data_IF_104811172219
#
_entry.id   IF_104811172219
#
_cell.length_a   1.000
_cell.length_b   1.000
_cell.length_c   1.000
_cell.angle_alpha   90.00
_cell.angle_beta   90.00
_cell.angle_gamma   90.00
#
_symmetry.space_group_name_H-M   'P 1'
#
loop_
_entity.id
_entity.type
_entity.pdbx_description
1 polymer ?
#
# COMPACT_ATOMS: atom_id res chain seq x y z
N UNK A 1 -8.86 -31.87 -3.05
CA UNK A 1 -9.86 -30.72 -3.12
C UNK A 1 -9.70 -29.74 -4.09
N UNK A 2 -10.55 -30.27 -5.36
CA UNK A 2 -9.99 -28.99 -6.29
C UNK A 2 -10.10 -27.70 -6.03
N UNK A 3 -9.46 -27.10 -5.96
CA UNK A 3 -9.45 -25.10 -6.24
C UNK A 3 -9.70 -25.25 -7.31
N UNK A 4 -11.25 -24.53 -6.97
CA UNK A 4 -12.13 -23.63 -8.28
C UNK A 4 -11.13 -22.82 -8.75
N UNK A 5 -10.52 -22.89 -9.77
CA UNK A 5 -10.17 -21.69 -10.25
C UNK A 5 -10.95 -20.69 -9.77
N UNK A 6 -10.22 -19.33 -9.59
CA UNK A 6 -10.17 -17.94 -9.73
C UNK A 6 -10.94 -17.18 -10.80
N UNK A 7 -12.30 -17.19 -11.57
CA UNK A 7 -12.36 -16.68 -12.57
C UNK A 7 -12.28 -15.02 -12.69
N UNK A 8 -11.12 -15.01 -13.94
CA UNK A 8 -10.48 -13.72 -14.33
C UNK A 8 -11.22 -13.51 -15.69
N UNK A 9 -12.38 -12.52 -15.32
CA UNK A 9 -12.97 -12.19 -16.54
C UNK A 9 -12.14 -11.15 -17.91
N UNK A 10 -11.18 -10.33 -17.24
CA UNK A 10 -10.73 -9.66 -18.40
C UNK A 10 -8.69 -10.47 -18.90
N UNK A 11 -8.11 -10.76 -19.58
CA UNK A 11 -6.54 -11.09 -19.95
C UNK A 11 -5.80 -10.31 -19.13
N UNK A 12 -5.65 -10.94 -18.12
CA UNK A 12 -4.36 -9.76 -17.04
C UNK A 12 -2.93 -10.22 -17.13
N UNK A 13 -2.64 -11.53 -18.22
CA UNK A 13 -1.23 -11.92 -18.29
C UNK A 13 -0.28 -11.44 -18.82
N UNK A 14 -0.83 -10.31 -19.35
CA UNK A 14 0.60 -9.60 -20.45
C UNK A 14 0.85 -8.67 -19.28
N UNK A 15 0.54 -8.51 -18.52
CA UNK A 15 0.83 -7.07 -17.22
C UNK A 15 2.18 -7.39 -16.73
N UNK A 16 2.36 -8.55 -15.80
CA UNK A 16 3.68 -8.60 -15.51
C UNK A 16 4.66 -8.56 -16.42
N UNK A 17 4.58 -9.00 -17.46
CA UNK A 17 5.69 -9.31 -18.18
C UNK A 17 6.34 -8.14 -18.86
N UNK A 18 5.06 -7.24 -18.93
CA UNK A 18 4.97 -5.43 -19.55
C UNK A 18 5.94 -4.69 -18.58
N UNK A 19 5.29 -4.94 -16.81
CA UNK A 19 5.65 -4.58 -16.05
C UNK A 19 7.66 -4.86 -15.94
N UNK A 20 7.75 -6.02 -16.20
CA UNK A 20 9.28 -6.87 -16.13
C UNK A 20 10.27 -6.18 -17.16
N UNK A 21 9.81 -5.73 -18.06
CA UNK A 21 10.53 -5.08 -19.46
C UNK A 21 9.52 -3.76 -20.24
N UNK A 22 9.61 -3.06 -19.06
CA UNK A 22 8.98 -1.75 -19.71
C UNK A 22 9.31 -0.80 -20.80
N UNK A 23 9.48 -0.36 -21.89
CA UNK A 23 9.77 0.23 -22.73
C UNK A 23 9.78 1.43 -22.61
N UNK A 24 10.77 2.36 -23.45
CA UNK A 24 11.01 4.01 -23.26
C UNK A 24 9.72 4.37 -23.04
N UNK A 25 8.23 3.91 -24.06
CA UNK A 25 7.61 5.14 -24.14
C UNK A 25 6.26 5.00 -22.76
N UNK A 26 6.68 3.68 -22.18
CA UNK A 26 5.84 3.14 -20.98
C UNK A 26 6.09 3.79 -19.88
N UNK A 27 7.57 4.14 -19.75
CA UNK A 27 8.45 4.83 -18.86
C UNK A 27 7.95 6.05 -18.53
N UNK A 28 7.33 6.98 -19.84
CA UNK A 28 7.54 7.80 -20.03
C UNK A 28 5.69 8.28 -19.42
N UNK A 29 4.98 7.47 -20.02
CA UNK A 29 3.64 7.67 -19.86
C UNK A 29 3.48 7.31 -18.28
N UNK A 30 4.20 6.26 -17.57
CA UNK A 30 3.99 6.10 -15.93
C UNK A 30 4.88 6.96 -15.37
N UNK A 31 5.71 7.63 -15.74
CA UNK A 31 5.73 9.10 -14.72
C UNK A 31 5.12 10.20 -15.22
N UNK A 32 4.83 10.63 -16.30
CA UNK A 32 3.20 11.32 -16.19
C UNK A 32 2.28 11.22 -15.00
N UNK A 33 1.57 9.72 -15.69
CA UNK A 33 0.45 8.80 -14.90
C UNK A 33 0.91 9.42 -13.36
N UNK A 34 1.82 8.69 -12.84
CA UNK A 34 2.62 9.14 -11.30
C UNK A 34 2.54 10.68 -10.98
N UNK A 35 2.72 11.40 -11.44
CA UNK A 35 2.61 12.54 -11.09
C UNK A 35 1.85 13.43 -11.02
N UNK A 36 1.05 13.35 -12.55
CA UNK A 36 -0.73 13.33 -12.64
C UNK A 36 -1.60 13.47 -11.16
N UNK A 37 -1.29 12.07 -11.01
CA UNK A 37 -2.65 11.32 -9.77
C UNK A 37 -1.79 11.40 -8.55
N UNK A 38 -0.67 11.72 -8.36
CA UNK A 38 0.48 12.56 -6.89
C UNK A 38 -0.49 13.96 -6.78
N UNK A 39 -0.27 14.54 -8.10
CA UNK A 39 -0.72 15.84 -7.54
C UNK A 39 -2.10 16.27 -7.42
N UNK A 40 -3.30 15.37 -8.30
CA UNK A 40 -4.35 15.31 -7.98
C UNK A 40 -4.89 14.54 -6.56
N UNK A 41 -4.12 13.97 -6.02
CA UNK A 41 -4.67 13.69 -4.57
C UNK A 41 -3.86 14.40 -3.33
N UNK A 42 -2.89 15.39 -3.88
CA UNK A 42 -2.18 16.12 -3.17
C UNK A 42 -3.31 17.18 -2.90
N UNK A 43 -3.96 17.56 -4.29
CA UNK A 43 -5.00 18.79 -4.22
C UNK A 43 -6.13 18.53 -3.43
N UNK A 44 -6.74 17.12 -3.90
CA UNK A 44 -7.74 16.64 -3.10
C UNK A 44 -7.92 16.99 -1.49
N UNK A 45 -6.72 15.97 -1.00
CA UNK A 45 -6.33 15.74 0.20
C UNK A 45 -6.25 17.00 1.05
N UNK A 46 -5.41 17.79 0.37
CA UNK A 46 -4.63 18.83 1.41
C UNK A 46 -4.87 20.53 0.96
N UNK A 47 -6.02 20.32 0.12
CA UNK A 47 -6.80 21.61 -0.40
C UNK A 47 -8.32 22.31 -0.15
N UNK A 48 -8.60 21.07 -0.48
CA UNK A 48 -10.05 20.65 -0.38
C UNK A 48 -10.77 19.84 0.99
N UNK A 49 -9.26 19.32 1.47
CA UNK A 49 -9.98 18.42 2.63
C UNK A 49 -9.29 19.26 3.73
N UNK A 50 -9.83 19.05 5.19
CA UNK A 50 -9.08 19.56 6.14
C UNK A 50 -8.29 18.47 6.50
N UNK A 51 -7.20 17.91 6.06
CA UNK A 51 -6.09 17.08 6.57
C UNK A 51 -5.29 17.08 7.83
N UNK A 52 -4.81 17.14 8.69
CA UNK A 52 -3.88 16.19 9.27
C UNK A 52 -2.74 15.30 9.38
N UNK A 53 -1.23 15.34 9.30
CA UNK A 53 -0.53 15.00 9.01
C UNK A 53 0.78 14.50 9.96
N UNK A 54 0.44 13.51 10.72
CA UNK A 54 1.78 13.70 11.44
C UNK A 54 2.64 12.49 11.34
N UNK A 55 3.86 12.46 11.64
CA UNK A 55 5.43 12.40 11.52
C UNK A 55 5.83 11.78 10.30
N UNK A 56 5.12 12.77 8.96
CA UNK A 56 5.50 13.06 7.91
C UNK A 56 7.26 13.18 7.48
N UNK A 57 7.90 13.84 8.60
CA UNK A 57 9.37 13.48 8.47
C UNK A 57 9.55 11.82 8.02
N UNK A 58 9.21 10.77 8.94
CA UNK A 58 9.59 9.54 9.05
C UNK A 58 9.53 9.15 7.09
N UNK A 59 8.50 9.24 6.52
CA UNK A 59 8.40 8.91 4.89
C UNK A 59 8.96 9.69 4.33
N UNK A 60 9.18 10.64 4.81
CA UNK A 60 9.83 11.68 3.93
C UNK A 60 11.39 11.51 4.50
N UNK A 61 11.83 11.07 5.34
CA UNK A 61 13.35 10.88 5.58
C UNK A 61 13.86 8.91 4.79
N UNK A 62 12.98 8.07 5.11
CA UNK A 62 13.00 7.31 3.55
C UNK A 62 13.07 7.31 2.55
N UNK A 63 12.09 7.88 2.13
CA UNK A 63 12.21 8.41 0.45
C UNK A 63 13.79 8.64 -0.07
N UNK A 64 14.10 10.06 0.66
CA UNK A 64 15.24 11.18 0.56
C UNK A 64 16.70 10.46 0.91
N UNK A 65 16.58 9.76 2.10
CA UNK A 65 18.12 9.00 2.45
C UNK A 65 17.99 7.54 2.75
N UNK A 66 17.07 6.69 2.59
CA UNK A 66 17.35 5.42 2.70
C UNK A 66 18.60 4.63 1.88
N UNK A 67 19.45 3.80 1.97
CA UNK A 67 20.01 3.64 1.32
C UNK A 67 19.45 2.81 0.28
N UNK A 68 19.89 3.21 -1.26
CA UNK A 68 19.36 2.60 -2.39
C UNK A 68 18.96 1.33 -2.53
N UNK A 69 19.85 0.09 -1.87
CA UNK A 69 19.40 -1.31 -1.91
C UNK A 69 19.15 -1.79 -0.75
N UNK A 70 18.27 -0.95 -0.07
CA UNK A 70 17.86 -1.30 1.26
C UNK A 70 16.29 -1.60 0.81
N UNK A 71 15.51 -2.06 0.83
CA UNK A 71 13.94 -2.22 0.04
C UNK A 71 13.52 -1.52 1.85
N UNK A 72 11.68 -0.62 1.04
CA UNK A 72 11.07 0.01 1.68
C UNK A 72 9.58 -0.96 1.63
N UNK A 73 9.04 -1.37 2.34
CA UNK A 73 7.50 -1.21 3.04
C UNK A 73 6.74 -0.41 3.96
N UNK A 74 5.59 -0.10 3.00
CA UNK A 74 4.77 0.91 3.79
C UNK A 74 3.31 0.08 3.99
N UNK A 75 2.82 -0.34 5.01
CA UNK A 75 1.75 -1.50 5.56
C UNK A 75 0.73 -0.14 6.32
N UNK A 76 -0.86 -0.24 5.83
CA UNK A 76 -1.83 0.25 6.28
C UNK A 76 -3.23 -0.13 6.33
N UNK A 77 -4.06 0.19 6.41
CA UNK A 77 -5.33 -0.17 6.99
C UNK A 77 -6.02 0.82 5.29
N UNK A 78 -7.02 -0.37 5.19
CA UNK A 78 -7.93 0.23 3.98
C UNK A 78 -9.31 0.35 4.22
N UNK A 79 -9.98 1.68 4.05
CA UNK A 79 -11.46 2.14 4.43
C UNK A 79 -11.61 2.79 3.35
N UNK A 80 -11.13 3.18 2.39
CA UNK A 80 -11.37 3.37 1.07
C UNK A 80 -10.75 2.97 -0.13
N UNK A 81 -11.74 2.92 -1.78
CA UNK A 81 -11.36 2.41 -3.14
C UNK A 81 -10.17 3.59 -2.74
N UNK A 82 -10.26 4.98 -2.54
CA UNK A 82 -9.88 6.26 -2.71
C UNK A 82 -8.17 6.43 -2.09
N UNK A 83 -8.04 5.06 -1.12
CA UNK A 83 -7.02 5.06 -0.41
C UNK A 83 -5.25 5.40 -0.69
N UNK A 84 -5.48 4.34 -2.01
CA UNK A 84 -4.35 4.58 -2.89
C UNK A 84 -5.19 5.04 -4.63
N UNK A 85 -5.17 6.01 -4.60
CA UNK A 85 -3.84 7.43 -4.88
C UNK A 85 -4.13 8.14 -3.16
N UNK A 86 -4.76 8.23 -2.42
CA UNK A 86 -5.16 9.74 -1.60
C UNK A 86 -4.19 9.43 -0.81
N UNK A 87 -3.31 8.66 -0.21
CA UNK A 87 -3.05 8.61 0.97
C UNK A 87 -1.62 9.51 1.05
N UNK A 88 -1.39 9.05 -0.72
CA UNK A 88 0.38 9.67 -0.72
C UNK A 88 -0.20 11.14 -1.35
N UNK A 89 -1.13 12.03 -1.15
CA UNK A 89 -1.50 13.29 -1.14
C UNK A 89 -0.95 13.70 -0.13
N UNK A 90 -0.15 13.07 1.20
CA UNK A 90 0.52 13.69 2.53
C UNK A 90 1.95 13.25 2.12
N UNK A 91 2.73 13.20 0.93
CA UNK A 91 3.61 13.26 0.66
C UNK A 91 4.24 14.92 0.05
N UNK A 92 5.54 15.31 -0.11
CA UNK A 92 6.02 16.03 -0.69
C UNK A 92 5.59 16.33 -2.37
N UNK A 93 5.80 17.61 -2.57
CA UNK A 93 5.45 17.59 -3.97
C UNK A 93 6.63 16.66 -5.15
N UNK A 94 7.79 16.89 -4.51
CA UNK A 94 9.31 16.50 -5.05
C UNK A 94 9.27 14.97 -5.35
N UNK A 95 8.38 14.34 -4.14
CA UNK A 95 8.22 12.91 -4.11
C UNK A 95 6.76 12.13 -4.98
N UNK A 96 6.22 13.07 -5.37
CA UNK A 96 5.00 12.77 -6.26
C UNK A 96 5.48 12.84 -8.12
N UNK A 97 6.60 13.90 -8.21
CA UNK A 97 6.84 14.30 -9.89
C UNK A 97 7.88 12.99 -9.74
N UNK A 98 8.39 12.76 -9.13
CA UNK A 98 9.75 11.05 -9.14
C UNK A 98 9.38 9.92 -9.00
N UNK A 99 9.10 9.20 -10.50
CA UNK A 99 8.49 8.02 -10.20
C UNK A 99 9.44 7.13 -9.43
N UNK A 100 10.72 7.21 -9.73
CA UNK A 100 11.71 6.21 -9.16
C UNK A 100 11.44 6.02 -7.48
N UNK A 101 10.96 7.44 -7.14
CA UNK A 101 10.86 7.09 -5.60
C UNK A 101 9.53 6.66 -5.25
N UNK A 102 8.22 6.36 -5.95
CA UNK A 102 7.38 6.13 -5.65
C UNK A 102 6.60 4.34 -5.74
N UNK A 103 6.11 4.08 -4.59
CA UNK A 103 6.02 2.86 -4.47
C UNK A 103 4.77 1.94 -5.85
N UNK A 104 5.47 0.92 -5.93
CA UNK A 104 4.82 -0.13 -5.91
C UNK A 104 3.46 -0.52 -5.19
N UNK A 105 1.84 -1.24 -5.97
CA UNK A 105 0.81 -1.22 -5.13
C UNK A 105 0.43 -2.54 -5.61
N UNK A 106 -0.19 -3.28 -4.89
CA UNK A 106 -1.06 -4.32 -4.92
C UNK A 106 -2.13 -4.00 -5.28
N UNK A 107 -3.17 -4.35 -6.30
CA UNK A 107 -4.35 -4.27 -6.65
C UNK A 107 -5.12 -5.09 -7.20
N UNK A 108 -6.77 -5.35 -6.62
CA UNK A 108 -7.36 -6.34 -6.52
C UNK A 108 -7.75 -6.17 -8.43
N UNK A 109 -7.54 -7.56 -9.01
CA UNK A 109 -7.78 -7.80 -10.39
C UNK A 109 -8.92 -7.16 -10.79
N UNK A 110 -10.17 -7.97 -10.07
CA UNK A 110 -11.86 -7.63 -10.36
C UNK A 110 -11.78 -6.39 -10.20
N UNK A 111 -11.80 -5.38 -9.29
CA UNK A 111 -11.75 -4.29 -9.62
C UNK A 111 -10.56 -2.81 -10.37
N UNK A 112 -9.49 -3.07 -10.47
CA UNK A 112 -8.81 -2.53 -10.85
C UNK A 112 -8.09 -2.75 -12.56
N UNK A 113 -8.90 -4.22 -12.55
CA UNK A 113 -8.20 -4.53 -13.86
C UNK A 113 -9.39 -5.15 -14.60
N UNK A 114 -10.08 -4.67 -14.83
CA UNK A 114 -11.68 -5.11 -15.84
C UNK A 114 -11.67 -5.09 -16.66
N UNK A 115 -10.68 -4.33 -17.47
CA UNK A 115 -10.46 -3.70 -19.55
C UNK A 115 -9.58 -3.17 -19.36
N UNK A 116 -9.15 -3.34 -20.70
CA UNK A 116 -8.05 -2.99 -21.40
C UNK A 116 -7.48 -1.49 -20.84
N UNK A 117 -8.84 -0.47 -20.79
CA UNK A 117 -8.01 0.98 -20.19
C UNK A 117 -8.03 1.36 -18.96
N UNK A 118 -8.83 0.21 -18.13
CA UNK A 118 -8.31 0.13 -16.46
C UNK A 118 -6.93 0.05 -16.33
N UNK A 119 -6.52 -1.48 -16.91
CA UNK A 119 -5.35 -2.37 -16.82
C UNK A 119 -4.20 -1.43 -17.03
N UNK A 120 -4.48 -0.39 -18.50
CA UNK A 120 -3.32 0.50 -18.38
C UNK A 120 -3.23 1.74 -17.39
N UNK A 121 -4.01 2.17 -17.56
CA UNK A 121 -4.01 3.47 -16.23
C UNK A 121 -3.53 2.72 -14.83
N UNK A 122 -3.49 1.73 -14.11
CA UNK A 122 -3.32 1.39 -13.10
C UNK A 122 -2.50 0.95 -13.45
N UNK A 123 -1.73 -0.29 -14.47
CA UNK A 123 -0.25 -0.77 -14.46
C UNK A 123 0.43 0.39 -14.48
N UNK A 124 0.73 1.61 -15.61
CA UNK A 124 1.16 2.84 -15.23
C UNK A 124 1.41 3.67 -14.13
N UNK A 125 0.53 3.55 -13.29
CA UNK A 125 0.41 3.68 -11.68
C UNK A 125 0.82 3.23 -10.72
N UNK A 126 1.63 1.70 -11.34
CA UNK A 126 2.68 1.02 -10.46
C UNK A 126 1.90 -0.16 -9.91
N UNK A 127 0.60 -0.10 -9.95
CA UNK A 127 -0.56 -1.20 -9.34
C UNK A 127 0.27 -2.81 -9.96
N UNK A 128 -0.07 -3.27 -9.73
CA UNK A 128 0.05 -4.77 -9.95
C UNK A 128 -1.43 -5.47 -9.47
N UNK A 129 -1.76 -6.15 -10.68
CA UNK A 129 -2.75 -6.97 -10.02
C UNK A 129 -2.83 -8.22 -9.59
N UNK A 130 -3.32 -8.47 -8.59
CA UNK A 130 -3.15 -9.96 -7.27
C UNK A 130 -4.43 -10.03 -7.56
N UNK A 131 -4.88 -11.59 -7.32
CA UNK A 131 -6.64 -12.38 -7.38
C UNK A 131 -6.37 -12.81 -5.86
N UNK A 132 -7.57 -12.25 -5.54
CA UNK A 132 -7.59 -12.74 -3.95
C UNK A 132 -8.44 -14.14 -4.17
N UNK A 133 -7.88 -14.88 -3.19
CA UNK A 133 -8.40 -16.18 -2.95
C UNK A 133 -7.59 -17.02 -3.56
N UNK A 134 -5.84 -16.34 -4.25
CA UNK A 134 -4.99 -17.45 -5.01
C UNK A 134 -3.81 -17.81 -3.82
N UNK A 135 -4.08 -17.45 -2.78
CA UNK A 135 -2.77 -17.29 -1.71
C UNK A 135 -2.06 -16.36 -1.83
N UNK A 136 -0.18 -17.06 -1.13
CA UNK A 136 0.40 -16.10 -1.04
C UNK A 136 1.52 -16.38 -2.22
N UNK A 137 1.18 -17.79 -2.97
CA UNK A 137 2.57 -17.90 -3.92
C UNK A 137 1.54 -17.80 -5.56
N UNK A 138 1.54 -16.47 -5.33
CA UNK A 138 1.07 -16.04 -6.75
C UNK A 138 2.23 -14.99 -7.48
N UNK A 139 2.17 -14.78 -8.71
CA UNK A 139 2.81 -14.09 -9.84
C UNK A 139 2.82 -12.62 -9.02
N UNK A 140 1.89 -11.21 -8.85
CA UNK A 140 1.96 -10.58 -8.32
C UNK A 140 2.78 -10.09 -7.15
N UNK A 141 2.76 -11.25 -6.19
CA UNK A 141 3.76 -11.38 -4.54
C UNK A 141 5.43 -11.23 -5.13
N UNK A 142 5.29 -12.42 -6.34
CA UNK A 142 6.48 -12.62 -6.49
C UNK A 142 7.18 -11.40 -7.18
N UNK A 143 7.03 -10.87 -7.83
CA UNK A 143 7.39 -9.67 -8.88
C UNK A 143 7.29 -8.45 -7.31
N UNK A 144 6.73 -8.27 -6.48
CA UNK A 144 6.65 -7.49 -5.03
C UNK A 144 8.11 -7.90 -4.76
N UNK A 145 8.23 -9.43 -4.68
CA UNK A 145 9.82 -9.67 -4.36
C UNK A 145 11.28 -8.95 -5.14
N UNK A 146 10.61 -9.31 -6.40
CA UNK A 146 11.87 -8.79 -7.41
C UNK A 146 11.95 -7.23 -6.89
N UNK A 147 10.77 -6.32 -6.88
CA UNK A 147 11.62 -4.86 -6.62
C UNK A 147 11.72 -4.77 -5.12
N UNK A 148 11.57 -5.32 -4.32
CA UNK A 148 12.20 -5.37 -3.03
C UNK A 148 13.43 -5.49 -3.15
N UNK A 149 13.74 -6.73 -4.04
CA UNK A 149 15.23 -7.34 -4.51
C UNK A 149 15.97 -6.11 -5.06
N UNK A 150 15.18 -5.17 -5.39
CA UNK A 150 16.08 -3.95 -6.25
C UNK A 150 16.11 -2.79 -5.41
N UNK A 151 15.69 -2.88 -3.87
CA UNK A 151 15.73 -1.43 -3.20
C UNK A 151 14.50 -0.71 -2.95
N UNK A 152 13.66 -1.32 -4.34
CA UNK A 152 11.95 -0.31 -3.95
C UNK A 152 11.38 -0.28 -3.20
N UNK A 153 10.52 0.44 -3.09
CA UNK A 153 9.33 0.54 -1.94
C UNK A 153 7.96 -0.17 -2.97
N UNK A 154 7.40 -0.61 -1.84
CA UNK A 154 5.99 -1.67 -2.08
C UNK A 154 4.94 -1.15 -0.83
N UNK A 155 3.98 -0.86 -1.32
CA UNK A 155 2.87 -0.51 -0.28
C UNK A 155 1.50 -1.95 -0.57
N UNK A 156 1.46 -2.04 0.79
CA UNK A 156 0.52 -3.21 1.25
C UNK A 156 -0.74 -2.48 2.28
N UNK A 157 -1.70 -2.78 1.65
CA UNK A 157 -2.73 -2.92 1.98
C UNK A 157 -3.09 -4.31 2.34
N UNK A 158 -2.85 -5.11 3.78
CA UNK A 158 -2.98 -6.30 4.83
C UNK A 158 -4.05 -7.09 4.55
N UNK A 159 -5.01 -5.86 4.90
CA UNK A 159 -6.69 -6.33 5.24
C UNK A 159 -7.10 -6.86 3.97
N UNK A 160 -6.44 -7.01 2.51
CA UNK A 160 -6.85 -7.51 1.27
C UNK A 160 -8.36 -7.45 1.09
N UNK A 161 -9.08 -6.08 1.58
CA UNK A 161 -10.09 -5.75 0.75
C UNK A 161 -9.95 -4.07 1.89
N UNK A 162 -11.09 -3.81 1.38
CA UNK A 162 -11.37 -2.22 1.72
C UNK A 162 -12.59 -2.98 2.97
N UNK A 163 -12.13 -2.28 4.15
CA UNK A 163 -12.54 -2.67 6.00
C UNK A 163 -13.64 -1.44 5.56
N UNK A 164 -15.45 -1.88 5.07
CA UNK A 164 -16.11 -1.18 5.42
C UNK A 164 -16.89 -0.82 6.41
N UNK A 165 -16.44 -1.94 7.43
CA UNK A 165 -17.21 -2.26 9.20
C UNK A 165 -16.24 -1.84 9.95
N UNK A 166 -14.66 -1.35 9.59
CA UNK A 166 -13.90 -1.18 10.70
C UNK A 166 -13.53 -2.33 11.60
N UNK A 167 -13.94 -3.37 11.24
CA UNK A 167 -13.96 -4.28 12.49
C UNK A 167 -12.26 -4.87 12.36
N UNK A 168 -12.00 -5.25 13.47
CA UNK A 168 -10.76 -5.85 13.37
C UNK A 168 -10.32 -7.07 12.87
N UNK A 169 -9.82 -6.93 11.46
CA UNK A 169 -9.56 -8.14 10.60
C UNK A 169 -8.50 -8.42 10.61
N UNK A 170 -8.29 -10.24 10.64
CA UNK A 170 -7.03 -10.78 10.64
C UNK A 170 -6.26 -9.95 9.18
N UNK A 171 -4.90 -9.90 8.91
CA UNK A 171 -4.11 -9.65 7.92
C UNK A 171 -3.76 -11.02 7.48
N UNK A 172 -3.07 -10.29 5.93
CA UNK A 172 -3.20 -11.64 4.85
C UNK A 172 -1.71 -11.73 5.10
N UNK A 173 -1.32 -13.02 5.10
CA UNK A 173 -0.03 -13.51 5.20
C UNK A 173 1.06 -12.63 4.04
N UNK A 174 0.49 -12.87 2.98
CA UNK A 174 1.51 -11.96 1.82
C UNK A 174 2.79 -10.98 2.23
N UNK A 175 2.47 -9.90 3.13
CA UNK A 175 3.44 -8.78 3.92
C UNK A 175 4.60 -10.18 4.41
N UNK A 176 3.98 -10.85 5.22
CA UNK A 176 5.14 -11.72 5.90
C UNK A 176 5.72 -12.58 5.25
N UNK A 177 5.45 -12.83 4.12
CA UNK A 177 6.05 -13.40 2.83
C UNK A 177 6.60 -12.52 2.33
N UNK A 178 6.83 -11.14 1.93
CA UNK A 178 7.41 -10.14 1.64
C UNK A 178 9.00 -9.58 2.18
N UNK A 179 8.62 -9.78 3.73
CA UNK A 179 9.82 -9.29 4.63
C UNK A 179 10.72 -10.93 4.61
N UNK A 180 10.01 -11.81 4.81
CA UNK A 180 11.08 -12.95 5.44
C UNK A 180 11.73 -13.26 4.45
N UNK A 181 11.35 -13.65 3.05
CA UNK A 181 11.74 -13.97 1.63
C UNK A 181 12.69 -12.76 1.00
N UNK A 182 12.55 -11.66 1.51
CA UNK A 182 13.00 -10.31 1.02
C UNK A 182 14.57 -10.85 1.32
N UNK A 183 15.93 -10.44 -0.25
CA UNK A 183 16.96 -10.73 0.50
C UNK A 183 17.67 -9.78 1.50
N UNK A 184 17.20 -8.81 1.00
CA UNK A 184 17.36 -7.74 2.23
C UNK A 184 16.35 -7.57 3.18
N UNK A 185 16.33 -7.56 4.66
CA UNK A 185 15.07 -7.27 5.41
C UNK A 185 14.92 -5.65 5.42
N UNK A 186 13.49 -5.64 4.70
CA UNK A 186 12.86 -3.96 4.23
C UNK A 186 13.14 -3.20 5.62
N UNK A 187 13.09 -2.26 5.97
CA UNK A 187 12.43 -0.95 6.51
C UNK A 187 10.92 -1.16 6.09
N UNK A 188 10.30 -1.47 7.62
CA UNK A 188 8.76 -1.28 7.29
C UNK A 188 8.15 0.02 8.27
N UNK A 189 7.19 0.60 7.36
CA UNK A 189 6.51 2.00 7.77
C UNK A 189 5.25 1.58 8.40
N UNK A 190 4.53 1.70 8.84
CA UNK A 190 3.19 1.28 9.60
C UNK A 190 2.52 2.68 9.20
N UNK A 191 1.39 2.71 8.60
CA UNK A 191 0.24 4.16 8.52
C UNK A 191 -0.87 3.63 8.47
N UNK A 192 -1.59 4.55 9.61
CA UNK A 192 -2.95 4.89 10.24
C UNK A 192 -3.70 6.31 9.45
N UNK A 193 -4.67 5.94 8.73
CA UNK A 193 -5.91 7.05 8.14
C UNK A 193 -6.85 7.22 8.97
N UNK A 194 -7.83 7.91 8.93
CA UNK A 194 -9.21 8.26 9.06
C UNK A 194 -9.47 9.11 8.16
N UNK A 195 -11.02 8.97 7.70
CA UNK A 195 -12.08 9.72 7.53
C UNK A 195 -11.87 9.63 5.26
N UNK A 196 -10.82 8.55 4.76
CA UNK A 196 -10.79 8.83 3.66
C UNK A 196 -12.13 8.48 2.98
N UNK A 197 -12.67 7.33 3.69
CA UNK A 197 -14.75 6.96 3.35
C UNK A 197 -15.36 7.88 3.33
N UNK A 198 -15.07 8.95 4.16
CA UNK A 198 -15.62 10.05 3.86
C UNK A 198 -15.61 10.96 2.69
N UNK A 199 -14.11 11.24 2.01
CA UNK A 199 -13.81 11.44 0.84
C UNK A 199 -14.43 10.40 -0.41
N UNK A 200 -14.33 9.23 0.01
CA UNK A 200 -14.75 8.47 -1.31
C UNK A 200 -15.66 7.10 -0.51
N UNK A 201 -17.02 7.26 -0.35
CA UNK A 201 -17.84 6.30 -0.07
C UNK A 201 -17.61 5.11 -0.78
N UNK A 202 -17.43 4.31 0.03
CA UNK A 202 -17.92 2.99 -0.87
C UNK A 202 -19.12 2.61 -1.08
N UNK A 203 -20.01 2.96 -1.29
CA UNK A 203 -21.42 2.72 -1.80
C UNK A 203 -21.82 3.53 -3.36
N UNK A 204 -22.34 3.37 -4.05
CA UNK A 204 -23.18 4.25 -5.13
C UNK A 204 -23.54 5.36 -4.86
N UNK A 205 -23.63 6.57 -5.30
CA UNK A 205 -22.80 7.09 -6.56
C UNK A 205 -21.36 7.48 -6.04
N UNK A 206 -20.15 6.61 -6.57
CA UNK A 206 -19.00 6.59 -6.29
C UNK A 206 -18.15 8.23 -6.45
N UNK A 207 -18.69 9.10 -5.53
CA UNK A 207 -18.33 10.10 -5.93
C UNK A 207 -17.61 11.10 -4.91
N UNK A 208 -16.35 11.87 -5.19
CA UNK A 208 -15.37 12.54 -4.36
C UNK A 208 -16.27 13.64 -3.72
N UNK A 209 -16.37 13.65 -1.95
CA UNK A 209 -16.71 14.48 -1.23
C UNK A 209 -15.60 15.55 -0.81
N UNK A 210 -15.61 16.64 -0.90
CA UNK A 210 -14.88 17.65 -0.11
C UNK A 210 -15.48 18.09 1.33
N UNK A 211 -14.30 18.90 1.49
CA UNK A 211 -14.15 19.55 2.67
C UNK A 211 -14.54 18.78 4.04
N UNK A 212 -13.80 17.19 4.23
CA UNK A 212 -14.13 16.55 5.24
C UNK A 212 -12.90 16.64 6.31
N UNK A 213 -12.24 15.87 6.91
CA UNK A 213 -11.82 15.68 8.16
C UNK A 213 -10.95 14.19 7.58
N UNK A 214 -9.74 14.19 7.76
CA UNK A 214 -8.77 13.83 7.28
C UNK A 214 -7.18 13.67 8.52
N UNK A 215 -7.27 12.21 8.68
CA UNK A 215 -6.05 12.41 9.80
C UNK A 215 -5.08 11.38 8.87
N UNK A 216 -4.07 11.17 8.75
CA UNK A 216 -2.77 10.42 8.30
C UNK A 216 -1.84 10.37 9.52
N UNK A 217 -1.44 9.00 9.57
CA UNK A 217 -0.61 9.17 10.92
C UNK A 217 0.97 8.05 10.46
N UNK A 218 2.05 8.75 10.06
CA UNK A 218 3.05 7.40 9.87
C UNK A 218 4.21 7.66 11.04
N UNK A 219 2.91 5.80 11.10
CA UNK A 219 4.38 5.04 12.50
C UNK A 219 5.91 5.50 12.51
N UNK A 220 6.14 4.88 13.55
CA UNK A 220 7.78 4.66 13.83
C UNK A 220 8.04 3.47 12.51
N UNK A 221 9.72 2.77 12.30
CA UNK A 221 9.81 2.16 11.44
C UNK A 221 9.73 0.70 12.06
N UNK A 222 9.35 -0.27 12.11
CA UNK A 222 8.96 -1.33 12.85
C UNK A 222 10.59 -2.15 12.00
N UNK A 223 11.46 -2.48 12.69
CA UNK A 223 12.42 -3.48 13.23
C UNK A 223 12.44 -4.93 13.00
N UNK A 224 12.45 -5.45 11.84
CA UNK A 224 12.05 -7.21 11.89
C UNK A 224 13.54 -8.17 11.86
N UNK A 225 15.06 -7.01 11.72
CA UNK A 225 15.95 -7.68 11.68
C UNK A 225 16.22 -8.62 12.32
N UNK A 226 15.61 -8.98 13.51
CA UNK A 226 15.94 -9.93 14.62
C UNK A 226 15.28 -11.11 14.23
N UNK A 227 14.00 -10.60 14.42
CA UNK A 227 12.66 -11.68 14.26
C UNK A 227 12.72 -12.44 12.97
N UNK A 228 13.18 -12.04 11.68
CA UNK A 228 13.94 -12.90 10.52
C UNK A 228 15.07 -13.71 10.45
N UNK A 229 16.41 -12.80 11.40
CA UNK A 229 17.48 -13.56 11.71
C UNK A 229 16.85 -14.98 12.22
N UNK A 230 16.37 -14.68 13.57
CA UNK A 230 16.19 -15.98 14.28
C UNK A 230 15.06 -16.65 13.65
N UNK A 231 14.35 -16.67 13.13
CA UNK A 231 13.36 -17.42 12.12
C UNK A 231 13.81 -18.18 10.93
N UNK A 232 15.34 -17.48 10.48
CA UNK A 232 16.00 -18.04 9.41
C UNK A 232 17.05 -19.28 10.38
N UNK A 233 17.62 -19.09 11.46
CA UNK A 233 18.46 -19.07 12.61
C UNK A 233 17.83 -20.92 12.89
N UNK A 234 16.41 -20.85 13.66
CA UNK A 234 15.41 -21.79 13.77
C UNK A 234 15.11 -22.37 12.92
N UNK A 235 15.33 -22.66 11.52
CA UNK A 235 14.57 -22.63 9.90
C UNK A 235 13.27 -23.35 10.29
N UNK A 236 12.58 -22.11 10.77
CA UNK A 236 11.11 -21.87 11.14
C UNK A 236 10.49 -22.12 9.41
N UNK A 237 9.20 -22.89 9.57
CA UNK A 237 8.48 -23.11 8.57
C UNK A 237 8.20 -21.59 8.04
N UNK A 238 7.78 -21.53 6.27
CA UNK A 238 7.15 -20.62 5.86
C UNK A 238 5.92 -20.25 6.90
N UNK A 239 5.44 -20.92 7.10
CA UNK A 239 3.77 -20.80 7.71
C UNK A 239 4.19 -20.30 9.56
N UNK A 240 5.04 -20.22 9.76
CA UNK A 240 5.35 -19.91 11.04
C UNK A 240 6.10 -18.53 10.83
N UNK A 241 6.83 -18.23 9.76
CA UNK A 241 7.41 -17.26 9.91
C UNK A 241 7.17 -15.98 9.25
N UNK A 242 5.62 -16.53 8.33
CA UNK A 242 4.91 -15.48 7.76
C UNK A 242 3.62 -15.09 8.63
N UNK A 243 3.40 -16.00 9.72
CA UNK A 243 2.10 -15.72 11.02
C UNK A 243 3.07 -14.95 11.83
N UNK A 244 3.72 -14.80 12.18
CA UNK A 244 4.63 -14.06 13.68
C UNK A 244 4.89 -12.74 13.24
N UNK A 245 5.88 -13.00 11.76
CA UNK A 245 5.62 -11.46 10.85
C UNK A 245 4.47 -10.78 10.65
N UNK A 246 3.42 -11.31 10.23
CA UNK A 246 2.11 -10.76 10.70
C UNK A 246 1.17 -10.89 11.59
N UNK A 247 1.58 -11.24 12.37
CA UNK A 247 1.44 -10.70 13.85
C UNK A 247 1.56 -9.75 14.66
N UNK A 248 3.24 -9.45 14.46
CA UNK A 248 3.90 -8.34 14.61
C UNK A 248 3.38 -7.46 14.00
N UNK A 249 3.09 -6.83 12.92
CA UNK A 249 2.58 -5.62 12.27
C UNK A 249 1.49 -5.84 12.68
N UNK A 250 0.52 -6.50 12.82
CA UNK A 250 -0.82 -6.41 12.62
C UNK A 250 -1.34 -5.51 14.37
N UNK A 251 -0.36 -6.02 15.31
CA UNK A 251 0.24 -4.99 16.83
C UNK A 251 0.47 -4.16 16.59
N UNK A 252 1.18 -3.63 15.90
CA UNK A 252 2.08 -2.35 15.42
C UNK A 252 0.87 -1.62 15.01
N UNK A 253 -0.20 -1.89 13.95
CA UNK A 253 -0.93 -1.23 13.20
C UNK A 253 -2.19 -0.82 14.13
N UNK A 254 -2.56 -2.04 15.07
CA UNK A 254 -3.23 -1.62 16.21
C UNK A 254 -2.86 -0.45 17.03
N UNK A 255 -2.45 -0.25 17.35
CA UNK A 255 -1.69 0.58 18.71
C UNK A 255 -1.41 1.59 17.66
N UNK A 256 -0.94 2.26 16.47
CA UNK A 256 -1.14 3.32 15.72
C UNK A 256 -2.56 3.43 15.82
N UNK A 257 -3.44 2.62 15.56
CA UNK A 257 -4.79 2.97 15.07
C UNK A 257 -5.55 3.59 16.42
N UNK A 258 -5.19 2.95 17.25
CA UNK A 258 -5.72 4.07 19.15
C UNK A 258 -4.70 5.09 18.89
N UNK A 259 -3.50 5.89 18.83
CA UNK A 259 -3.04 6.70 18.71
C UNK A 259 -3.78 7.54 17.59
N UNK A 260 -3.89 7.67 16.46
CA UNK A 260 -4.67 8.04 15.33
C UNK A 260 -6.05 8.45 15.51
N UNK A 261 -6.65 7.47 15.99
CA UNK A 261 -7.80 7.69 16.69
C UNK A 261 -8.11 9.06 17.65
N UNK A 262 -7.32 8.95 18.98
CA UNK A 262 -6.70 10.19 19.59
C UNK A 262 -6.52 11.75 19.14
N UNK A 263 -5.79 11.28 18.34
CA UNK A 263 -5.05 12.56 17.30
C UNK A 263 -5.97 13.16 16.66
N UNK A 264 -7.22 12.07 15.47
CA UNK A 264 -8.28 12.55 15.12
C UNK A 264 -9.79 13.60 16.01
N UNK A 265 -9.66 12.83 17.01
CA UNK A 265 -10.19 13.18 18.10
C UNK A 265 -10.18 14.98 18.56
N UNK A 266 -8.92 14.87 19.01
CA UNK A 266 -7.98 16.11 19.24
C UNK A 266 -7.88 17.58 17.96
N UNK A 267 -8.45 17.20 17.03
CA UNK A 267 -8.04 18.18 16.28
C UNK A 267 -9.25 18.21 15.42
N UNK A 268 -10.45 17.50 15.74
CA UNK A 268 -12.18 17.39 15.05
C UNK A 268 -13.09 16.90 15.79
N UNK A 269 -12.73 16.79 17.09
CA UNK A 269 -13.89 17.36 18.21
C UNK A 269 -15.27 17.99 17.73
N UNK A 270 -16.47 17.28 17.79
CA UNK A 270 -17.56 17.92 17.52
C UNK A 270 -17.87 19.32 17.78
N UNK A 271 -18.34 19.66 17.13
CA UNK A 271 -19.46 20.96 17.21
C UNK A 271 -20.38 20.56 18.13
N UNK A 272 -20.15 21.15 19.69
CA UNK A 272 -21.56 21.02 20.51
C UNK A 272 -22.70 21.94 19.50
#
# INVERSE_FOLDING_TARGET
MSVTAVKVNYNIDWIIPSLKNPSRLWNIASSITIACVGLFSKFIIQWFNKSKVHNRHIISFALDKRPKHVPLITVSNHHSCFDDPGIWGALQIKHLMKKSVMRWSLAAHDICFTCAQHSYFFSLGKCIPVIRGNGVYQEAVDFCLEQLAKGAWVHVFPEGKVNMTKENMRLKWGIGRMIFESPITPIVIPIWHIGMDDVLPNYPPYMLRLRKNLTFNFGNPIDFTEIVKVLRERKATDVEARKEITDRIQDELLKLKEETEILHQKYFKFKS
#
